data_IF_624282598741
#
_entry.id   IF_624282598741
#
_cell.length_a   1.000
_cell.length_b   1.000
_cell.length_c   1.000
_cell.angle_alpha   90.00
_cell.angle_beta   90.00
_cell.angle_gamma   90.00
#
_symmetry.space_group_name_H-M   'P 1'
#
loop_
_entity.id
_entity.type
_entity.pdbx_description
1 polymer ?
#
# COMPACT_ATOMS: atom_id res chain seq x y z
N UNK A 1 -27.64 -28.97 0.48
CA UNK A 1 -26.45 -28.71 -0.95
C UNK A 1 -26.03 -27.19 -1.11
N UNK A 2 -26.52 -25.97 -0.81
CA UNK A 2 -26.15 -24.69 -0.18
C UNK A 2 -25.57 -24.71 0.86
N UNK A 3 -26.08 -25.69 1.81
CA UNK A 3 -25.68 -25.33 3.10
C UNK A 3 -23.96 -26.21 3.58
N UNK A 4 -23.84 -27.02 2.17
CA UNK A 4 -22.85 -27.64 2.45
C UNK A 4 -21.17 -26.52 1.24
N UNK A 5 -22.03 -26.37 0.42
CA UNK A 5 -21.27 -25.22 -0.38
C UNK A 5 -20.10 -24.21 0.21
N UNK A 6 -21.73 -23.34 1.13
CA UNK A 6 -21.23 -22.03 1.67
C UNK A 6 -20.25 -22.70 2.75
N UNK A 7 -20.56 -23.49 3.98
CA UNK A 7 -19.80 -24.74 4.91
C UNK A 7 -18.09 -24.62 3.94
N UNK A 8 -18.05 -24.93 2.88
CA UNK A 8 -16.76 -24.79 2.43
C UNK A 8 -15.87 -23.63 2.31
N UNK A 9 -16.84 -23.06 1.62
CA UNK A 9 -15.91 -21.80 1.11
C UNK A 9 -15.83 -20.77 2.69
N UNK A 10 -16.70 -21.19 3.59
CA UNK A 10 -15.57 -20.27 4.58
C UNK A 10 -14.42 -20.73 5.35
N UNK A 11 -14.46 -22.51 4.93
CA UNK A 11 -13.10 -22.96 5.14
C UNK A 11 -12.08 -22.32 4.28
N UNK A 12 -12.49 -21.88 3.01
CA UNK A 12 -11.42 -21.47 1.80
C UNK A 12 -11.14 -19.59 2.10
N UNK A 13 -12.15 -19.05 3.29
CA UNK A 13 -11.93 -17.55 3.35
C UNK A 13 -11.72 -17.44 4.97
N UNK A 14 -10.92 -18.63 6.15
CA UNK A 14 -10.49 -17.96 6.54
C UNK A 14 -9.13 -17.44 7.21
N UNK A 15 -8.11 -17.77 5.98
CA UNK A 15 -7.58 -16.23 6.70
C UNK A 15 -7.70 -14.81 6.01
N UNK A 16 -8.65 -14.54 4.64
CA UNK A 16 -9.11 -13.65 4.50
C UNK A 16 -10.30 -12.64 5.79
N UNK A 17 -11.03 -13.93 6.40
CA UNK A 17 -12.07 -13.44 7.97
C UNK A 17 -10.74 -13.27 8.70
N UNK A 18 -9.44 -13.95 8.78
CA UNK A 18 -8.63 -13.29 10.09
C UNK A 18 -7.93 -12.02 9.78
N UNK A 19 -7.40 -11.71 8.50
CA UNK A 19 -6.68 -10.31 8.29
C UNK A 19 -8.03 -9.16 8.37
N UNK A 20 -9.52 -9.61 7.68
CA UNK A 20 -10.77 -8.30 7.98
C UNK A 20 -11.09 -8.33 8.98
N UNK A 21 -10.90 -9.15 10.53
CA UNK A 21 -11.11 -8.65 11.47
C UNK A 21 -9.97 -8.10 12.69
N UNK A 22 -8.47 -7.93 12.33
CA UNK A 22 -7.61 -6.97 12.27
C UNK A 22 -8.13 -5.39 12.53
N UNK A 23 -7.89 -4.60 13.39
CA UNK A 23 -8.23 -3.39 13.08
C UNK A 23 -7.66 -2.39 12.40
N UNK A 24 -8.22 -1.81 11.58
CA UNK A 24 -7.53 -0.98 10.19
C UNK A 24 -8.07 0.16 10.35
N UNK A 25 -7.54 1.31 9.79
CA UNK A 25 -7.34 2.56 10.30
C UNK A 25 -8.21 3.20 9.52
N UNK A 26 -8.93 2.55 8.15
CA UNK A 26 -9.85 2.12 7.42
C UNK A 26 -10.11 4.00 6.34
N UNK A 27 -9.07 4.06 6.19
CA UNK A 27 -8.26 5.45 5.51
C UNK A 27 -8.86 5.21 4.04
N UNK A 28 -8.53 4.27 3.33
CA UNK A 28 -9.70 3.80 2.00
C UNK A 28 -10.88 3.84 1.82
N UNK A 29 -11.39 3.62 2.78
CA UNK A 29 -12.96 3.80 2.27
C UNK A 29 -13.43 5.33 2.82
N UNK A 30 -12.50 5.87 3.78
CA UNK A 30 -13.21 7.30 3.99
C UNK A 30 -12.87 8.18 2.80
N UNK A 31 -11.86 7.97 1.87
CA UNK A 31 -10.85 8.59 0.83
C UNK A 31 -11.50 8.20 -0.49
N UNK A 32 -12.47 6.77 -0.42
CA UNK A 32 -13.63 6.62 -1.93
C UNK A 32 -15.08 7.54 -1.70
N UNK A 33 -14.88 7.90 0.16
CA UNK A 33 -16.27 8.58 0.15
C UNK A 33 -16.17 9.89 -0.20
N UNK A 34 -14.96 10.58 0.06
CA UNK A 34 -14.18 11.93 -0.34
C UNK A 34 -14.26 12.17 -1.94
N UNK A 35 -13.88 11.07 -2.34
CA UNK A 35 -13.98 11.00 -3.64
C UNK A 35 -15.26 10.62 -4.65
N UNK A 36 -15.87 10.59 -4.04
CA UNK A 36 -17.45 10.67 -4.43
C UNK A 36 -18.61 11.46 -4.17
N UNK A 37 -17.71 12.63 -3.74
CA UNK A 37 -18.32 13.73 -3.14
C UNK A 37 -18.06 14.59 -4.54
N UNK A 38 -16.95 14.60 -5.30
CA UNK A 38 -16.51 15.06 -6.67
C UNK A 38 -17.20 14.00 -7.52
N UNK A 39 -17.36 12.76 -7.81
CA UNK A 39 -17.27 11.92 -8.71
C UNK A 39 -18.62 11.55 -8.73
N UNK A 40 -19.45 11.85 -8.26
CA UNK A 40 -21.48 12.03 -7.69
C UNK A 40 -21.39 10.03 -8.13
N UNK A 41 -21.04 9.30 -8.21
CA UNK A 41 -21.30 8.01 -8.36
C UNK A 41 -22.32 7.81 -7.52
N UNK A 42 -23.52 6.49 -8.00
CA UNK A 42 -24.14 6.28 -7.69
C UNK A 42 -24.64 5.34 -6.51
N UNK A 43 -24.55 5.78 -5.17
CA UNK A 43 -24.45 4.70 -3.83
C UNK A 43 -24.16 3.24 -3.66
N UNK A 44 -25.46 2.86 -4.42
CA UNK A 44 -24.78 1.50 -4.65
C UNK A 44 -23.56 0.30 -5.56
N UNK A 45 -23.53 1.44 -6.31
CA UNK A 45 -22.17 1.25 -7.01
C UNK A 45 -21.18 1.20 -6.17
N UNK A 46 -21.14 2.17 -5.46
CA UNK A 46 -19.56 2.82 -4.70
C UNK A 46 -20.03 1.92 -3.69
N UNK A 47 -20.91 1.43 -3.09
CA UNK A 47 -20.92 0.20 -1.94
C UNK A 47 -20.20 -0.67 -2.48
N UNK A 48 -20.28 -1.05 -3.48
CA UNK A 48 -19.79 -2.35 -4.16
C UNK A 48 -18.41 -2.26 -4.53
N UNK A 49 -18.48 -1.04 -5.02
CA UNK A 49 -16.57 -0.50 -5.65
C UNK A 49 -15.83 -0.84 -4.06
N UNK A 50 -16.48 -0.05 -2.86
CA UNK A 50 -15.76 -0.13 -1.50
C UNK A 50 -15.40 -1.71 -0.93
N UNK A 51 -16.51 -2.64 -0.91
CA UNK A 51 -16.27 -4.08 -0.94
C UNK A 51 -15.30 -4.66 -1.86
N UNK A 52 -14.94 -4.11 -3.49
CA UNK A 52 -14.09 -4.77 -4.23
C UNK A 52 -12.33 -4.48 -3.84
N UNK A 53 -13.03 -2.83 -3.49
CA UNK A 53 -11.43 -2.14 -2.61
C UNK A 53 -10.97 -2.77 -1.66
N UNK A 54 -11.83 -3.02 -0.74
CA UNK A 54 -11.13 -4.09 0.43
C UNK A 54 -11.02 -5.66 0.32
N UNK A 55 -11.28 -5.59 -0.42
CA UNK A 55 -11.01 -7.13 -0.70
C UNK A 55 -9.64 -7.45 -1.52
N UNK A 56 -9.54 -7.07 -2.30
CA UNK A 56 -8.08 -6.42 -2.82
C UNK A 56 -7.15 -6.09 -2.17
N UNK A 57 -7.31 -5.36 -1.04
CA UNK A 57 -6.31 -4.73 -0.02
C UNK A 57 -6.03 -5.33 0.74
N UNK A 58 -7.08 -6.48 1.39
CA UNK A 58 -6.90 -7.65 2.41
C UNK A 58 -6.27 -8.56 1.92
N UNK A 59 -6.77 -8.79 0.49
CA UNK A 59 -5.97 -10.17 -0.32
C UNK A 59 -4.36 -9.94 -0.77
N UNK A 60 -4.04 -8.76 -1.22
CA UNK A 60 -2.55 -8.12 -1.16
C UNK A 60 -2.07 -8.01 -0.44
N UNK A 61 -2.38 -7.73 1.02
CA UNK A 61 -1.66 -7.73 2.10
C UNK A 61 -1.07 -9.25 2.44
N UNK A 62 -2.05 -10.52 2.78
CA UNK A 62 -1.76 -11.92 2.58
C UNK A 62 -0.70 -12.44 2.10
N UNK A 63 -0.32 -11.53 0.46
CA UNK A 63 0.01 -11.90 -0.42
C UNK A 63 1.31 -11.59 -0.06
N UNK A 64 1.77 -10.10 0.15
CA UNK A 64 2.68 -9.40 0.55
C UNK A 64 3.59 -9.62 1.94
N UNK A 65 2.64 -10.14 2.77
CA UNK A 65 3.08 -10.80 3.88
C UNK A 65 4.36 -11.95 3.98
N UNK A 66 3.48 -12.57 2.64
CA UNK A 66 4.71 -13.96 2.34
C UNK A 66 5.64 -13.61 1.26
N UNK A 67 5.52 -13.33 0.80
CA UNK A 67 6.37 -11.88 -0.24
C UNK A 67 7.77 -11.62 0.61
N UNK A 68 7.62 -11.09 1.42
CA UNK A 68 8.32 -10.27 2.22
C UNK A 68 8.96 -10.97 3.69
N UNK A 69 7.94 -11.84 3.94
CA UNK A 69 8.76 -12.83 5.39
C UNK A 69 8.11 -11.91 6.47
N UNK A 70 6.85 -11.49 6.27
CA UNK A 70 6.67 -10.43 7.51
C UNK A 70 6.09 -11.82 8.72
N UNK A 71 6.45 -11.24 10.10
CA UNK A 71 6.31 -11.88 11.18
C UNK A 71 4.97 -11.36 11.52
N UNK A 72 4.52 -10.46 11.36
CA UNK A 72 3.18 -9.24 12.15
C UNK A 72 2.39 -8.34 11.27
N UNK A 73 1.41 -8.56 11.18
CA UNK A 73 0.67 -7.65 10.53
C UNK A 73 -0.39 -6.86 11.90
N UNK A 74 -0.83 -5.88 11.73
CA UNK A 74 -1.64 -5.01 12.62
C UNK A 74 -1.04 -5.34 14.50
N UNK A 75 -0.27 -5.35 14.44
CA UNK A 75 0.04 -6.24 16.33
C UNK A 75 -0.42 -7.45 16.52
N UNK A 76 -0.75 -8.38 15.27
CA UNK A 76 -1.01 -9.92 15.25
C UNK A 76 -0.08 -10.65 14.44
N UNK A 77 0.06 -11.70 14.81
CA UNK A 77 0.75 -12.74 14.08
C UNK A 77 0.22 -12.84 12.44
N UNK A 78 1.04 -12.41 11.42
CA UNK A 78 0.93 -12.75 9.87
C UNK A 78 0.32 -14.11 9.64
N UNK A 79 -1.02 -14.32 8.88
CA UNK A 79 -2.08 -14.76 8.10
C UNK A 79 -1.02 -16.23 8.06
N UNK A 80 -0.26 -16.23 7.47
CA UNK A 80 0.58 -18.02 6.70
C UNK A 80 1.46 -18.12 7.96
N UNK A 81 1.93 -17.71 9.05
CA UNK A 81 1.85 -18.20 10.07
C UNK A 81 0.96 -19.05 10.87
N UNK A 82 -0.20 -18.50 10.64
CA UNK A 82 -1.43 -19.55 11.48
C UNK A 82 -1.80 -21.13 10.53
N UNK A 83 -2.17 -20.57 9.37
CA UNK A 83 -2.80 -21.16 8.26
C UNK A 83 -2.07 -21.87 7.47
N UNK A 84 -0.81 -21.65 7.45
CA UNK A 84 0.31 -21.65 6.55
C UNK A 84 0.08 -21.04 5.01
N UNK A 85 1.68 -20.79 4.61
CA UNK A 85 1.98 -20.64 2.93
C UNK A 85 0.91 -21.08 2.14
N UNK A 86 0.79 -22.23 2.04
CA UNK A 86 -0.23 -22.91 0.65
C UNK A 86 -1.81 -22.39 0.78
N UNK A 87 -2.25 -22.26 1.94
CA UNK A 87 -3.95 -21.75 2.26
C UNK A 87 -3.77 -20.48 2.26
N UNK A 88 -3.05 -19.55 2.51
CA UNK A 88 -3.11 -18.38 2.94
C UNK A 88 -3.07 -17.23 1.20
N UNK A 89 -1.98 -18.10 0.23
CA UNK A 89 -1.81 -17.97 -0.80
C UNK A 89 -3.16 -18.21 -1.81
N UNK A 90 -3.77 -19.41 -1.26
CA UNK A 90 -5.09 -19.89 -2.25
C UNK A 90 -5.83 -19.36 -2.13
N UNK A 91 -6.44 -19.08 -0.41
CA UNK A 91 -7.47 -17.77 -0.30
C UNK A 91 -7.11 -16.76 -1.01
N UNK A 92 -6.44 -15.52 -0.70
CA UNK A 92 -5.79 -14.78 -1.45
C UNK A 92 -6.20 -14.69 -3.03
N UNK A 93 -5.68 -15.44 -3.83
CA UNK A 93 -6.01 -15.46 -5.51
C UNK A 93 -7.12 -16.01 -5.22
N UNK A 94 -8.11 -16.83 -4.36
CA UNK A 94 -9.42 -16.86 -4.74
C UNK A 94 -10.08 -16.07 -4.42
N UNK A 95 -10.17 -14.97 -3.28
CA UNK A 95 -10.40 -13.26 -3.01
C UNK A 95 -10.23 -12.78 -4.17
N UNK A 96 -8.89 -12.06 -5.17
CA UNK A 96 -9.00 -11.70 -6.59
C UNK A 96 -9.76 -11.98 -7.44
N UNK A 97 -9.93 -13.23 -7.41
CA UNK A 97 -11.54 -13.32 -8.60
C UNK A 97 -12.60 -13.22 -7.86
N UNK A 98 -13.06 -14.04 -6.79
CA UNK A 98 -14.45 -13.16 -6.38
C UNK A 98 -14.58 -11.53 -6.30
N UNK A 99 -13.67 -10.88 -6.17
CA UNK A 99 -13.96 -8.87 -6.38
C UNK A 99 -13.43 -8.91 -7.83
N UNK A 100 -13.43 -9.87 -8.87
CA UNK A 100 -13.20 -9.41 -10.28
C UNK A 100 -14.94 -10.22 -10.92
N UNK A 101 -15.38 -11.41 -9.98
CA UNK A 101 -17.13 -11.38 -9.71
C UNK A 101 -17.37 -10.51 -9.51
N UNK A 102 -17.58 -9.67 -8.41
CA UNK A 102 -18.06 -8.63 -8.14
C UNK A 102 -18.18 -7.65 -9.36
N UNK A 103 -16.27 -7.41 -9.36
CA UNK A 103 -16.46 -6.22 -10.33
C UNK A 103 -17.44 -6.17 -12.07
N UNK A 104 -17.44 -7.74 -12.42
CA UNK A 104 -18.74 -7.66 -13.77
C UNK A 104 -20.17 -7.77 -13.40
N UNK A 105 -20.71 -8.36 -11.84
CA UNK A 105 -21.43 -8.04 -11.77
C UNK A 105 -21.98 -6.45 -11.65
N UNK A 106 -21.29 -5.44 -11.68
CA UNK A 106 -21.73 -3.76 -12.22
C UNK A 106 -21.91 -4.02 -13.29
N UNK A 107 -21.99 -4.40 -14.27
CA UNK A 107 -22.38 -4.86 -15.62
C UNK A 107 -21.68 -2.87 -16.41
N UNK A 108 -20.73 -2.89 -15.98
CA UNK A 108 -20.40 -1.82 -16.93
C UNK A 108 -18.84 -1.81 -17.29
N UNK A 109 -18.89 -2.29 -18.60
CA UNK A 109 -17.26 -3.24 -19.49
C UNK A 109 -16.27 -2.02 -18.85
N UNK A 110 -16.13 -1.02 -19.14
CA UNK A 110 -15.25 0.19 -18.50
C UNK A 110 -14.65 -0.33 -17.01
N UNK A 111 -15.56 -1.00 -16.42
CA UNK A 111 -15.24 -1.04 -14.78
C UNK A 111 -14.46 -2.39 -14.79
N UNK A 112 -14.32 -3.13 -15.68
CA UNK A 112 -14.25 -4.47 -15.71
C UNK A 112 -12.69 -3.80 -16.61
N UNK A 113 -12.45 -3.25 -17.36
CA UNK A 113 -11.30 -2.85 -17.88
C UNK A 113 -10.26 -1.98 -17.31
N UNK A 114 -10.70 -1.19 -16.41
CA UNK A 114 -10.32 -0.29 -14.95
C UNK A 114 -9.36 -1.70 -14.06
N UNK A 115 -10.22 -2.58 -13.79
CA UNK A 115 -10.14 -3.55 -13.09
C UNK A 115 -8.89 -4.57 -13.42
N UNK A 116 -8.81 -4.72 -14.81
CA UNK A 116 -7.64 -5.69 -15.30
C UNK A 116 -6.56 -5.21 -15.52
N UNK A 117 -6.50 -3.55 -16.08
CA UNK A 117 -5.26 -2.33 -16.00
C UNK A 117 -4.61 -2.19 -14.75
N UNK A 118 -5.76 -1.71 -13.59
CA UNK A 118 -4.75 -1.49 -12.67
C UNK A 118 -4.38 -2.57 -11.90
N UNK A 119 -5.16 -4.23 -11.77
CA UNK A 119 -4.32 -5.56 -11.21
C UNK A 119 -2.59 -5.52 -11.53
N UNK A 120 -2.60 -5.35 -12.97
CA UNK A 120 -1.71 -5.04 -13.95
C UNK A 120 -0.56 -4.47 -13.43
N UNK A 121 -1.02 -3.18 -13.40
CA UNK A 121 0.15 -2.59 -12.48
C UNK A 121 0.28 -2.66 -11.39
N UNK A 122 -0.29 -2.74 -10.54
CA UNK A 122 -0.26 -3.58 -8.94
C UNK A 122 0.95 -4.45 -8.73
N UNK A 123 1.01 -5.80 -9.74
CA UNK A 123 1.84 -6.79 -10.19
C UNK A 123 2.84 -6.28 -10.83
N UNK A 124 3.10 -5.16 -12.11
CA UNK A 124 4.20 -4.97 -12.27
C UNK A 124 5.46 -4.18 -11.13
N UNK A 125 4.48 -3.43 -10.30
CA UNK A 125 4.94 -2.23 -9.09
C UNK A 125 5.59 -3.34 -8.16
N UNK A 126 4.54 -4.13 -7.50
CA UNK A 126 5.31 -5.22 -6.45
C UNK A 126 6.14 -6.13 -7.74
N UNK A 127 6.34 -6.40 -8.52
CA UNK A 127 7.50 -6.93 -9.26
C UNK A 127 8.68 -6.32 -9.13
N UNK A 128 8.34 -5.14 -9.61
CA UNK A 128 9.97 -4.20 -9.10
C UNK A 128 10.82 -4.29 -7.92
N UNK A 129 9.06 -4.13 -6.94
CA UNK A 129 9.54 -3.72 -5.58
C UNK A 129 10.44 -5.12 -5.06
N UNK A 130 10.25 -6.80 -5.78
CA UNK A 130 10.84 -7.97 -5.01
C UNK A 130 11.93 -7.75 -6.04
N UNK A 131 12.22 -7.71 -7.45
CA UNK A 131 13.03 -7.36 -8.22
C UNK A 131 14.21 -7.07 -7.42
N UNK A 132 14.21 -5.36 -7.62
CA UNK A 132 15.41 -5.16 -6.56
C UNK A 132 16.04 -5.54 -5.21
N UNK A 133 14.91 -5.78 -4.39
CA UNK A 133 15.16 -6.20 -3.00
C UNK A 133 16.37 -7.60 -3.50
N UNK A 134 15.61 -8.74 -4.18
CA UNK A 134 15.98 -9.90 -4.14
C UNK A 134 17.86 -9.88 -5.40
N UNK A 135 17.99 -8.92 -6.02
CA UNK A 135 18.72 -8.89 -6.71
C UNK A 135 19.73 -7.92 -6.03
N UNK A 136 19.52 -7.47 -4.93
CA UNK A 136 20.07 -6.28 -4.38
C UNK A 136 20.82 -5.38 -5.65
N UNK A 137 19.62 -4.49 -5.99
CA UNK A 137 19.46 -3.73 -7.16
C UNK A 137 19.09 -2.32 -6.51
N UNK A 138 19.64 -1.71 -5.71
CA UNK A 138 18.90 -0.35 -5.22
C UNK A 138 18.61 0.50 -6.67
N UNK A 139 17.27 0.74 -6.37
CA UNK A 139 16.30 1.72 -7.60
C UNK A 139 17.29 2.88 -7.51
N UNK A 140 17.09 3.87 -8.37
CA UNK A 140 16.97 5.31 -8.33
C UNK A 140 15.71 5.96 -7.38
N UNK A 141 15.65 7.04 -7.20
CA UNK A 141 14.40 7.77 -6.91
C UNK A 141 13.27 8.01 -7.58
N UNK A 142 13.36 8.14 -8.97
CA UNK A 142 12.69 8.38 -9.84
C UNK A 142 11.99 6.87 -10.41
N UNK A 143 12.56 6.01 -10.42
CA UNK A 143 12.12 4.25 -10.32
C UNK A 143 11.26 3.62 -9.54
N UNK A 144 11.83 4.16 -8.09
CA UNK A 144 10.90 4.04 -6.83
C UNK A 144 9.96 4.77 -7.09
N UNK A 145 9.79 5.87 -7.38
CA UNK A 145 8.34 6.51 -7.80
C UNK A 145 7.80 6.33 -8.23
N UNK A 146 8.07 5.57 -9.43
CA UNK A 146 6.98 4.60 -10.73
C UNK A 146 6.96 4.08 -9.94
N UNK A 147 7.31 2.80 -9.38
CA UNK A 147 6.75 1.71 -8.82
C UNK A 147 6.25 1.91 -7.91
N UNK A 148 6.07 2.71 -7.10
CA UNK A 148 5.26 3.65 -5.86
C UNK A 148 3.92 3.89 -7.11
N UNK A 149 3.63 4.47 -7.74
CA UNK A 149 2.39 4.74 -8.25
C UNK A 149 1.99 3.44 -8.67
N UNK A 150 2.51 2.64 -9.11
CA UNK A 150 1.99 1.19 -10.12
C UNK A 150 1.57 0.37 -8.43
N UNK A 151 2.39 0.30 -7.30
CA UNK A 151 2.10 -0.80 -6.18
C UNK A 151 0.90 -0.42 -5.54
N UNK A 152 1.18 1.06 -4.70
CA UNK A 152 0.50 1.79 -3.86
C UNK A 152 -0.40 2.53 -5.18
N UNK A 153 -0.43 3.18 -5.82
CA UNK A 153 -1.37 4.13 -6.47
C UNK A 153 -2.33 3.23 -7.46
N UNK A 154 -1.82 2.04 -7.91
CA UNK A 154 -2.98 1.17 -8.61
C UNK A 154 -4.22 0.68 -7.98
N UNK A 155 -4.22 0.78 -6.62
CA UNK A 155 -5.41 0.35 -5.81
C UNK A 155 -6.51 1.72 -5.65
N UNK A 156 -5.37 2.73 -5.55
CA UNK A 156 -6.44 4.06 -5.59
C UNK A 156 -6.80 4.45 -6.94
N UNK A 157 -6.06 4.36 -8.12
CA UNK A 157 -6.35 4.26 -10.00
C UNK A 157 -7.71 3.62 -9.40
N UNK A 158 -7.67 2.18 -9.13
CA UNK A 158 -9.18 1.24 -9.37
C UNK A 158 -10.48 1.76 -8.33
N UNK A 159 -10.04 2.48 -7.20
CA UNK A 159 -11.37 2.81 -7.01
C UNK A 159 -11.82 4.45 -7.64
N UNK A 160 -10.85 5.16 -7.54
CA UNK A 160 -11.38 6.62 -8.37
C UNK A 160 -11.77 5.85 -10.01
N UNK A 161 -11.08 5.28 -10.60
CA UNK A 161 -11.20 4.84 -12.03
C UNK A 161 -12.99 3.70 -12.01
N UNK A 162 -13.13 3.06 -11.36
CA UNK A 162 -14.32 1.98 -11.14
C UNK A 162 -15.44 3.69 -10.58
N UNK A 163 -15.01 4.11 -9.90
CA UNK A 163 -16.26 4.99 -9.43
C UNK A 163 -16.40 6.24 -10.99
N UNK A 164 -15.17 6.38 -11.75
CA UNK A 164 -15.53 7.32 -13.19
C UNK A 164 -16.04 6.44 -14.29
N UNK A 165 -16.44 5.15 -13.74
CA UNK A 165 -17.26 4.45 -15.32
C UNK A 165 -19.11 4.88 -14.62
N UNK A 166 -18.88 4.84 -13.84
CA UNK A 166 -20.45 5.23 -13.27
C UNK A 166 -20.70 6.71 -13.03
N UNK A 167 -20.02 7.76 -13.33
CA UNK A 167 -19.72 9.31 -13.35
C UNK A 167 -20.05 9.70 -14.49
N UNK A 168 -20.34 10.80 -14.73
CA UNK A 168 -20.17 12.41 -15.92
C UNK A 168 -19.01 13.07 -15.56
N UNK A 169 -18.38 12.96 -14.93
CA UNK A 169 -17.42 13.64 -14.16
C UNK A 169 -15.86 13.55 -15.11
N UNK A 170 -15.74 14.60 -16.00
CA UNK A 170 -14.62 14.57 -16.96
C UNK A 170 -13.51 15.14 -16.26
N UNK A 171 -13.39 14.98 -14.98
CA UNK A 171 -12.18 15.63 -14.26
C UNK A 171 -10.76 14.50 -14.35
N UNK A 172 -9.71 15.04 -14.81
CA UNK A 172 -9.00 14.11 -14.29
C UNK A 172 -8.40 14.16 -13.05
N UNK A 173 -8.24 13.49 -12.10
CA UNK A 173 -7.90 12.59 -10.77
C UNK A 173 -6.26 12.10 -10.93
N UNK A 174 -5.68 11.51 -12.01
CA UNK A 174 -4.53 10.96 -12.13
C UNK A 174 -3.18 11.83 -11.26
N UNK A 175 -2.72 13.18 -11.25
CA UNK A 175 -2.06 13.71 -10.76
C UNK A 175 -2.48 13.78 -9.07
N UNK A 176 -3.61 14.15 -8.67
CA UNK A 176 -4.03 14.02 -7.24
C UNK A 176 -3.73 12.38 -6.66
N UNK A 177 -4.03 11.36 -7.38
CA UNK A 177 -3.65 10.13 -6.84
C UNK A 177 -2.72 9.64 -6.76
N UNK A 178 -1.88 10.05 -8.01
CA UNK A 178 -0.46 9.74 -7.92
C UNK A 178 0.08 10.32 -6.30
N UNK A 179 -0.23 11.85 -6.08
CA UNK A 179 0.88 12.05 -5.13
C UNK A 179 -0.04 11.33 -4.02
N UNK A 180 -0.58 11.03 -4.24
CA UNK A 180 -1.60 10.33 -2.34
C UNK A 180 -0.34 9.53 -2.41
N UNK A 181 -0.63 8.46 -3.84
CA UNK A 181 0.51 7.37 -3.64
C UNK A 181 1.48 7.05 -3.26
N UNK A 182 2.40 8.11 -3.85
CA UNK A 182 3.60 8.38 -3.19
C UNK A 182 3.62 8.92 -1.95
N UNK A 183 2.86 9.92 -1.44
CA UNK A 183 2.62 10.02 0.14
C UNK A 183 2.86 8.43 1.23
N UNK A 184 1.49 7.61 0.36
CA UNK A 184 0.61 7.23 1.61
C UNK A 184 2.07 6.07 1.85
N UNK A 185 2.91 5.44 0.07
CA UNK A 185 4.34 4.73 0.61
C UNK A 185 5.25 5.52 1.25
N UNK A 186 5.80 6.70 0.82
CA UNK A 186 6.98 7.19 1.43
C UNK A 186 6.41 7.50 3.03
N UNK A 187 5.43 8.39 3.58
CA UNK A 187 4.77 7.62 5.49
C UNK A 187 4.97 6.22 5.35
N UNK A 188 4.76 5.34 4.61
CA UNK A 188 4.76 3.84 5.45
C UNK A 188 6.38 3.62 5.48
N UNK A 189 7.33 3.99 5.04
CA UNK A 189 8.86 3.88 4.61
C UNK A 189 9.30 4.33 5.80
N UNK A 190 8.65 5.83 6.31
CA UNK A 190 9.46 6.73 6.90
C UNK A 190 9.18 6.03 8.60
N UNK A 191 7.45 5.55 8.93
CA UNK A 191 7.19 5.59 9.78
C UNK A 191 7.55 3.73 10.11
N UNK A 192 8.29 2.76 9.22
CA UNK A 192 9.15 1.72 9.34
C UNK A 192 10.05 1.87 10.00
N UNK A 193 10.73 2.83 9.86
CA UNK A 193 12.14 2.97 10.21
C UNK A 193 11.99 3.71 11.17
N UNK A 194 11.34 5.04 11.86
CA UNK A 194 11.59 6.09 12.34
C UNK A 194 10.84 6.27 13.01
N UNK A 195 9.49 5.67 13.35
CA UNK A 195 8.89 5.55 14.56
C UNK A 195 8.48 4.36 15.50
N UNK A 196 9.22 5.22 16.48
CA UNK A 196 8.93 3.88 17.10
C UNK A 196 7.63 2.83 18.25
N UNK A 197 6.71 4.73 17.99
CA UNK A 197 5.30 3.99 18.49
C UNK A 197 4.63 3.16 17.33
N UNK A 198 4.76 3.01 15.95
CA UNK A 198 4.19 2.22 15.01
C UNK A 198 5.46 0.83 14.78
N UNK A 199 6.42 0.91 15.60
CA UNK A 199 6.81 -0.35 15.40
C UNK A 199 6.74 -1.01 17.19
N UNK A 200 5.52 -0.80 18.04
CA UNK A 200 4.63 -1.48 18.98
C UNK A 200 3.90 -2.16 18.01
N UNK A 201 3.29 -1.73 16.87
CA UNK A 201 2.49 -2.40 16.06
C UNK A 201 2.78 -3.22 14.94
N UNK A 202 4.03 -3.05 14.57
CA UNK A 202 4.98 -4.02 13.41
C UNK A 202 6.09 -4.46 14.48
N UNK A 203 6.86 -5.56 13.95
CA UNK A 203 8.26 -5.33 14.57
C UNK A 203 8.96 -4.29 14.22
N UNK A 204 9.84 -4.32 14.92
CA UNK A 204 11.01 -3.11 15.11
C UNK A 204 11.83 -2.72 13.45
N UNK A 205 11.37 -2.13 12.75
CA UNK A 205 12.58 -1.84 11.19
C UNK A 205 12.66 -2.94 10.41
N UNK A 206 11.01 -3.39 10.10
CA UNK A 206 10.90 -4.45 9.14
C UNK A 206 11.31 -4.57 7.81
N UNK A 207 11.71 -3.17 7.16
CA UNK A 207 11.96 -3.47 5.75
C UNK A 207 13.64 -3.84 6.17
N UNK A 208 14.11 -3.67 6.89
CA UNK A 208 15.90 -3.81 6.81
C UNK A 208 15.81 -5.53 7.45
N UNK A 209 14.74 -6.25 7.88
CA UNK A 209 14.95 -7.91 8.03
C UNK A 209 14.34 -8.09 6.47
N UNK A 210 13.34 -7.14 5.48
CA UNK A 210 12.56 -7.71 4.50
C UNK A 210 14.26 -7.85 3.40
N UNK A 211 15.00 -6.83 3.83
CA UNK A 211 15.85 -5.97 2.96
C UNK A 211 15.52 -5.41 1.74
N UNK A 212 14.61 -4.53 1.77
CA UNK A 212 13.69 -3.95 1.08
C UNK A 212 14.13 -2.98 0.99
N UNK A 213 14.19 -2.02 -0.14
CA UNK A 213 14.52 -0.63 -0.69
C UNK A 213 13.76 0.56 -0.69
N UNK A 214 13.51 0.89 0.96
CA UNK A 214 12.67 1.80 1.09
C UNK A 214 13.37 3.45 1.00
N UNK A 215 12.12 4.50 1.15
CA UNK A 215 12.79 5.74 0.66
C UNK A 215 13.91 6.07 1.42
N UNK A 216 13.89 6.64 2.62
CA UNK A 216 15.21 6.76 3.29
C UNK A 216 16.37 5.96 2.97
N UNK A 217 16.22 4.67 2.73
CA UNK A 217 17.17 3.97 2.44
C UNK A 217 17.71 4.01 1.12
N UNK A 218 17.11 4.36 0.61
CA UNK A 218 17.18 4.59 -1.38
C UNK A 218 18.34 6.19 -1.43
N UNK A 219 17.36 7.38 -0.45
CA UNK A 219 18.18 8.38 -0.40
C UNK A 219 19.44 7.96 0.09
N UNK A 220 19.68 7.52 1.41
CA UNK A 220 20.81 7.30 2.13
C UNK A 220 22.45 6.44 1.02
N UNK A 221 21.64 5.40 0.44
CA UNK A 221 22.51 4.94 -0.62
C UNK A 221 22.81 5.57 -1.79
N UNK A 222 22.24 6.24 -2.39
CA UNK A 222 22.35 6.84 -3.48
C UNK A 222 23.38 8.35 -3.47
N UNK A 223 23.11 8.57 -2.09
CA UNK A 223 23.67 9.77 -1.69
C UNK A 223 25.48 9.46 -1.39
N UNK A 224 26.06 8.67 -1.14
CA UNK A 224 27.07 8.40 -0.73
C UNK A 224 27.35 6.97 -0.87
N UNK A 225 27.23 6.45 -2.72
CA UNK A 225 27.26 4.75 -3.58
C UNK A 225 28.31 4.40 -3.45
N UNK A 226 29.47 4.96 -2.55
CA UNK A 226 31.06 4.10 -2.09
C UNK A 226 30.90 3.57 -0.31
N UNK A 227 29.55 3.79 0.15
CA UNK A 227 29.78 3.40 1.51
C UNK A 227 28.88 1.96 1.37
N UNK A 228 28.64 1.09 1.53
CA UNK A 228 27.99 -0.16 1.22
C UNK A 228 27.56 -0.91 2.53
N UNK A 229 27.65 0.32 3.94
CA UNK A 229 27.04 -0.41 5.08
C UNK A 229 25.80 -0.66 4.68
N UNK A 230 24.67 0.28 4.12
CA UNK A 230 22.56 -0.28 4.70
C UNK A 230 23.10 -1.29 3.43
N UNK A 231 23.74 -1.59 2.17
CA UNK A 231 23.36 -2.43 1.31
C UNK A 231 23.92 -3.73 2.29
N UNK A 232 24.84 -3.49 2.94
CA UNK A 232 25.26 -4.84 3.25
C UNK A 232 24.47 -5.31 4.66
N UNK A 233 23.66 -4.63 5.25
CA UNK A 233 22.80 -5.16 6.29
C UNK A 233 21.76 -5.44 5.57
N UNK A 234 20.97 -5.26 4.41
CA UNK A 234 19.89 -5.20 3.60
C UNK A 234 20.28 -6.87 2.93
N UNK A 235 21.50 -7.01 3.05
CA UNK A 235 21.39 -8.36 1.81
C UNK A 235 21.33 -8.96 3.08
N UNK A 236 21.71 -9.14 4.79
CA UNK A 236 21.98 -9.76 5.79
C UNK A 236 20.57 -10.44 6.13
N UNK A 237 19.13 -9.81 5.99
CA UNK A 237 17.84 -9.84 6.11
C UNK A 237 18.14 -9.83 7.62
N UNK A 238 18.34 -8.96 8.15
CA UNK A 238 18.58 -9.17 10.11
C UNK A 238 17.74 -8.90 10.73
N UNK A 239 17.78 -10.07 11.61
CA UNK A 239 16.73 -9.89 12.86
C UNK A 239 17.33 -9.35 13.92
N UNK A 240 18.18 -8.63 13.64
CA UNK A 240 19.17 -8.32 14.58
C UNK A 240 18.87 -7.06 15.33
N UNK A 241 18.76 -6.71 16.99
CA UNK A 241 18.19 -5.27 16.95
C UNK A 241 19.40 -4.37 17.35
N UNK A 242 20.47 -4.74 17.09
CA UNK A 242 21.60 -4.05 17.32
C UNK A 242 21.89 -3.70 15.56
N UNK A 243 22.03 -4.00 14.79
CA UNK A 243 22.44 -4.10 13.62
C UNK A 243 21.43 -2.98 13.16
N UNK A 244 19.87 -3.06 12.95
CA UNK A 244 18.53 -2.45 12.88
C UNK A 244 18.61 -0.77 13.44
N UNK A 245 19.07 -1.16 14.88
CA UNK A 245 19.66 0.56 15.71
C UNK A 245 20.37 1.24 14.32
N UNK A 246 21.76 0.51 14.09
CA UNK A 246 23.25 0.84 13.47
C UNK A 246 22.37 1.55 12.38
N UNK A 247 21.15 0.74 11.72
CA UNK A 247 21.15 1.26 10.10
C UNK A 247 20.48 2.62 10.52
N UNK A 248 19.67 2.32 11.71
CA UNK A 248 18.44 3.79 11.77
C UNK A 248 19.07 4.82 12.35
N UNK A 249 20.32 5.17 13.07
CA UNK A 249 21.62 5.90 13.80
C UNK A 249 22.13 6.55 12.04
N UNK A 250 22.32 5.30 11.31
CA UNK A 250 23.51 5.91 10.27
C UNK A 250 22.62 6.39 9.34
N UNK A 251 21.19 6.25 9.21
CA UNK A 251 20.69 7.12 7.98
C UNK A 251 19.68 8.16 8.84
N UNK A 252 19.87 8.56 10.22
CA UNK A 252 20.24 9.89 10.58
C UNK A 252 21.31 11.02 10.77
N UNK A 253 22.68 10.30 10.55
CA UNK A 253 23.79 10.73 10.09
C UNK A 253 24.35 11.32 9.13
N UNK A 254 23.12 10.62 8.09
CA UNK A 254 23.31 10.59 6.52
C UNK A 254 22.60 11.92 5.62
N UNK A 255 21.98 12.36 6.85
CA UNK A 255 20.21 13.58 6.68
C UNK A 255 19.60 12.78 5.59
N UNK A 256 19.72 11.55 5.12
CA UNK A 256 18.16 11.03 4.45
C UNK A 256 17.09 11.36 5.07
N UNK A 257 16.88 10.98 6.32
CA UNK A 257 15.26 10.93 7.33
C UNK A 257 15.17 12.38 6.97
N UNK A 258 15.73 13.79 7.36
CA UNK A 258 15.79 15.26 7.07
C UNK A 258 15.33 15.00 5.49
N UNK A 259 15.83 14.40 4.29
CA UNK A 259 15.19 14.35 2.65
C UNK A 259 14.17 13.79 2.80
N UNK A 260 13.67 12.74 3.38
CA UNK A 260 12.67 12.04 3.59
C UNK A 260 11.37 12.86 4.21
N UNK A 261 11.10 13.60 5.14
CA UNK A 261 10.48 14.73 5.78
C UNK A 261 10.34 15.66 4.88
N UNK A 262 11.18 16.02 4.27
CA UNK A 262 11.40 17.30 2.81
C UNK A 262 10.10 17.02 1.68
N UNK A 263 10.54 15.25 1.09
CA UNK A 263 9.93 14.69 0.21
C UNK A 263 7.99 14.59 0.77
N UNK A 264 8.11 14.50 2.12
CA UNK A 264 6.55 14.59 2.39
C UNK A 264 5.79 15.75 2.61
N UNK A 265 6.44 16.35 3.21
CA UNK A 265 6.11 17.93 3.18
C UNK A 265 5.86 18.17 1.27
N UNK A 266 7.01 18.21 0.89
CA UNK A 266 6.61 18.53 -0.37
C UNK A 266 5.39 18.07 -1.16
N UNK A 267 5.60 16.81 -1.19
CA UNK A 267 4.21 15.86 -1.71
C UNK A 267 2.88 16.20 -1.13
N UNK A 268 2.97 16.58 0.34
CA UNK A 268 1.27 16.81 0.69
C UNK A 268 0.93 18.17 0.37
N UNK A 269 1.73 19.25 0.42
CA UNK A 269 1.70 20.44 -0.62
C UNK A 269 1.08 20.39 -2.16
N UNK A 270 2.03 19.57 -2.44
CA UNK A 270 1.53 18.96 -4.12
C UNK A 270 -0.01 18.36 -4.61
N UNK A 271 -0.46 17.21 -3.28
CA UNK A 271 -1.36 17.14 -2.23
C UNK A 271 -2.80 18.18 -2.60
N UNK A 272 -2.39 19.32 -1.87
CA UNK A 272 -3.09 20.42 -1.61
C UNK A 272 -3.67 21.22 -2.42
N UNK A 273 -2.81 21.29 -3.44
CA UNK A 273 -2.65 22.25 -4.28
C UNK A 273 -3.58 21.49 -5.68
N UNK A 274 -2.98 20.34 -5.49
CA UNK A 274 -4.02 19.41 -6.92
C UNK A 274 -5.32 19.40 -6.24
N UNK A 275 -6.01 19.39 -4.86
CA UNK A 275 -7.26 19.43 -3.96
C UNK A 275 -8.03 20.61 -4.67
N UNK A 276 -7.12 21.83 -4.59
CA UNK A 276 -7.49 23.02 -4.83
C UNK A 276 -8.03 23.47 -6.17
N UNK A 277 -7.19 22.40 -7.16
CA UNK A 277 -7.54 22.90 -8.39
C UNK A 277 -8.16 22.18 -8.87
N UNK A 278 -9.32 21.06 -8.08
CA UNK A 278 -10.48 20.39 -8.08
C UNK A 278 -11.58 20.89 -7.74
N UNK A 279 -11.12 22.41 -6.87
CA UNK A 279 -12.44 22.88 -6.26
C UNK A 279 -12.60 22.45 -4.89
N UNK A 280 -11.66 22.09 -4.67
CA UNK A 280 -11.58 21.64 -2.78
C UNK A 280 -12.16 20.40 -2.11
N UNK A 281 -11.77 19.75 -1.23
CA UNK A 281 -12.54 18.56 -0.85
C UNK A 281 -12.19 18.14 0.62
N UNK A 282 -12.61 18.97 1.83
CA UNK A 282 -12.94 19.48 3.08
C UNK A 282 -11.99 17.49 3.81
N UNK A 283 -13.42 16.28 3.17
CA UNK A 283 -13.22 15.37 3.75
C UNK A 283 -11.41 14.95 3.32
N UNK A 284 -11.05 14.63 2.31
CA UNK A 284 -9.39 14.67 1.72
C UNK A 284 -9.02 15.25 2.11
N UNK A 285 -8.59 16.20 2.69
CA UNK A 285 -7.55 17.65 3.25
C UNK A 285 -7.71 16.90 4.65
N UNK A 286 -8.42 17.19 5.35
CA UNK A 286 -8.87 16.15 6.80
C UNK A 286 -8.50 14.77 7.06
N UNK A 287 -8.39 13.62 6.01
CA UNK A 287 -7.69 12.36 6.24
C UNK A 287 -6.16 12.65 5.75
N UNK A 288 -5.38 13.96 4.89
CA UNK A 288 -4.28 13.95 4.46
C UNK A 288 -3.86 15.01 5.50
N UNK A 289 -4.84 15.69 6.36
CA UNK A 289 -3.64 16.24 7.51
C UNK A 289 -3.47 15.77 9.05
N UNK A 290 -4.56 14.94 9.03
CA UNK A 290 -4.55 13.80 10.13
C UNK A 290 -3.80 12.62 10.00
N UNK A 291 -3.24 12.77 8.85
CA UNK A 291 -2.29 11.31 8.62
C UNK A 291 -0.44 12.21 8.58
N UNK A 292 -0.31 13.24 8.22
CA UNK A 292 0.84 13.77 8.58
C UNK A 292 0.77 14.87 9.52
N UNK A 293 0.17 15.14 10.16
CA UNK A 293 -0.08 15.41 11.84
C UNK A 293 0.48 14.52 13.00
N UNK A 294 0.97 13.15 12.24
CA UNK A 294 1.68 12.35 13.19
C UNK A 294 3.08 11.84 12.91
N UNK A 295 3.13 12.51 12.02
CA UNK A 295 4.86 12.30 11.43
C UNK A 295 5.56 13.92 12.19
N UNK A 296 6.94 13.09 12.79
CA UNK A 296 7.63 13.83 13.73
C UNK A 296 8.92 14.15 13.30
#
# INVERSE_FOLDING_TARGET
>A
MATTVQENESKLLEPYAYISELPGKNVRGRMIGAFQSWLRAPTEAVESIQSIVDQLHNASLLIDDIEDDSEMRRGQPVAHHIFGVPATINCANYVYFLSLQKCQALGNPRALQVYTDEMLRLHQGQGLDIFWRDHLQCPTVDEYLEMVQNKTGGLFRLAVGLMQAFSDSTLDFTPLVNALAVYFQIRDDYVNLLDEAYMENKSFCEDLTEGKFSFPLIVAIRENPQDTRLLSILKQRTKSLNLKQYAVQYLRETGAVELTLAKLNATVQEIRNEIASLGGNPALEQIVEGLHSTIK
#
